data_IF_728450379784
#
_entry.id   IF_728450379784
#
_cell.length_a   1.000
_cell.length_b   1.000
_cell.length_c   1.000
_cell.angle_alpha   90.00
_cell.angle_beta   90.00
_cell.angle_gamma   90.00
#
_symmetry.space_group_name_H-M   'P 1'
#
loop_
_entity.id
_entity.type
_entity.pdbx_description
1 polymer ?
#
# COMPACT_ATOMS: atom_id res chain seq x y z
N UNK A 1 -12.26 28.72 -0.49
CA UNK A 1 -11.31 28.44 -1.85
C UNK A 1 -9.97 27.65 -1.20
N UNK A 2 -9.57 27.35 -0.22
CA UNK A 2 -8.92 26.34 0.54
C UNK A 2 -9.29 24.83 0.57
N UNK A 3 -10.76 24.80 0.50
CA UNK A 3 -11.49 23.84 0.90
C UNK A 3 -11.30 22.96 -0.80
N UNK A 4 -11.64 23.81 -1.59
CA UNK A 4 -11.96 23.19 -3.02
C UNK A 4 -10.42 22.79 -3.49
N UNK A 5 -9.05 23.60 -2.89
CA UNK A 5 -7.98 23.32 -3.67
C UNK A 5 -7.34 22.19 -2.81
N UNK A 6 -7.65 21.72 -1.25
CA UNK A 6 -7.75 20.68 -0.52
C UNK A 6 -8.21 19.59 -1.34
N UNK A 7 -9.65 19.65 -1.51
CA UNK A 7 -10.20 18.52 -2.36
C UNK A 7 -9.51 17.87 -3.55
N UNK A 8 -9.32 18.73 -4.30
CA UNK A 8 -8.52 18.35 -5.29
C UNK A 8 -7.12 17.51 -5.42
N UNK A 9 -6.18 18.07 -4.25
CA UNK A 9 -5.08 17.77 -3.93
C UNK A 9 -5.81 15.72 -3.56
N UNK A 10 -6.47 15.97 -3.04
CA UNK A 10 -7.19 14.51 -2.11
C UNK A 10 -7.81 13.98 -3.53
N UNK A 11 -8.11 14.38 -4.41
CA UNK A 11 -9.00 13.23 -5.76
C UNK A 11 -7.48 13.37 -6.34
N UNK A 12 -6.21 14.19 -6.40
CA UNK A 12 -5.06 13.64 -7.77
C UNK A 12 -4.53 12.49 -6.46
N UNK A 13 -4.60 12.65 -5.14
CA UNK A 13 -3.87 11.76 -4.54
C UNK A 13 -4.78 9.97 -4.65
N UNK A 14 -6.09 10.26 -4.46
CA UNK A 14 -6.53 8.74 -5.04
C UNK A 14 -6.43 9.06 -6.48
N UNK A 15 -6.51 9.26 -7.10
CA UNK A 15 -5.59 8.80 -8.80
C UNK A 15 -4.78 8.05 -8.86
N UNK A 16 -3.83 8.86 -7.94
CA UNK A 16 -2.28 8.52 -7.75
C UNK A 16 -2.17 7.20 -7.24
N UNK A 17 -2.53 6.77 -6.36
CA UNK A 17 -2.36 5.78 -5.28
C UNK A 17 -3.03 4.61 -6.07
N UNK A 18 -3.97 4.33 -7.51
CA UNK A 18 -4.27 4.21 -8.33
C UNK A 18 -3.09 2.92 -8.68
N UNK A 19 -2.06 3.24 -9.22
CA UNK A 19 -0.51 3.16 -9.44
C UNK A 19 -0.34 1.90 -8.98
N UNK A 20 -0.63 1.43 -7.86
CA UNK A 20 -0.59 0.31 -7.04
C UNK A 20 -1.00 -0.90 -7.30
N UNK A 21 -2.02 -0.55 -7.95
CA UNK A 21 -2.28 -2.28 -8.93
C UNK A 21 -1.77 -2.64 -10.37
N UNK A 22 -0.59 -1.62 -10.52
CA UNK A 22 -0.17 -2.20 -11.75
C UNK A 22 1.67 -2.12 -11.26
N UNK A 23 2.32 -1.97 -9.98
CA UNK A 23 3.31 -2.58 -9.30
C UNK A 23 3.12 -3.90 -8.79
N UNK A 24 3.82 -4.75 -9.36
CA UNK A 24 4.07 -5.55 -9.23
C UNK A 24 4.81 -6.25 -8.36
N UNK A 25 4.86 -7.32 -7.24
CA UNK A 25 6.17 -7.50 -6.63
C UNK A 25 6.32 -9.26 -6.54
N UNK A 26 7.48 -9.46 -6.63
CA UNK A 26 8.37 -11.04 -6.73
C UNK A 26 7.27 -11.84 -6.05
N UNK A 27 6.51 -11.67 -5.25
CA UNK A 27 5.71 -12.72 -4.68
C UNK A 27 4.47 -13.30 -5.73
N UNK A 28 4.50 -14.30 -5.14
CA UNK A 28 3.07 -14.56 -5.98
C UNK A 28 2.08 -14.90 -5.02
N UNK A 29 0.82 -14.25 -5.60
CA UNK A 29 -0.45 -14.95 -5.53
C UNK A 29 -0.67 -16.20 -4.67
N UNK A 30 -0.75 -16.76 -3.47
CA UNK A 30 -1.44 -17.88 -3.01
C UNK A 30 -2.77 -18.69 -4.00
N UNK A 31 -2.22 -19.86 -4.34
CA UNK A 31 -2.68 -20.59 -5.19
C UNK A 31 -2.70 -20.18 -6.77
N UNK A 32 -2.27 -19.21 -7.03
CA UNK A 32 -2.07 -18.32 -8.13
C UNK A 32 -1.02 -18.24 -8.99
N UNK A 33 -0.73 -18.70 -10.02
CA UNK A 33 0.99 -18.52 -11.30
C UNK A 33 1.20 -17.35 -11.23
N UNK A 34 0.22 -15.89 -11.10
CA UNK A 34 0.53 -14.50 -11.07
C UNK A 34 1.50 -13.74 -10.34
N UNK A 35 1.99 -12.64 -10.61
CA UNK A 35 2.54 -11.88 -9.60
C UNK A 35 1.70 -11.06 -8.83
N UNK A 36 1.68 -10.83 -7.28
CA UNK A 36 0.78 -9.60 -6.47
C UNK A 36 1.31 -8.82 -6.95
N UNK A 37 0.13 -7.76 -7.14
CA UNK A 37 0.38 -6.49 -6.90
C UNK A 37 -0.14 -5.30 -5.49
N UNK A 38 0.99 -4.28 -5.88
CA UNK A 38 1.11 -3.95 -4.24
C UNK A 38 -0.15 -3.42 -3.84
N UNK A 39 -1.53 -2.98 -4.16
CA UNK A 39 -2.59 -2.93 -3.66
C UNK A 39 -3.29 -4.20 -3.40
N UNK A 40 -3.30 -5.15 -3.81
CA UNK A 40 -2.96 -6.71 -3.30
C UNK A 40 -2.41 -7.20 -1.71
N UNK A 41 -1.15 -6.64 -1.83
CA UNK A 41 -0.43 -6.53 -0.89
C UNK A 41 -0.81 -5.83 0.60
N UNK A 42 -0.51 -4.83 0.50
CA UNK A 42 -1.25 -3.93 1.26
C UNK A 42 -2.74 -4.27 2.02
N UNK A 43 -3.63 -4.54 0.90
CA UNK A 43 -4.68 -5.28 1.47
C UNK A 43 -4.88 -6.92 2.58
N UNK A 44 -3.73 -7.55 1.79
CA UNK A 44 -3.48 -8.94 2.98
C UNK A 44 -2.98 -8.18 3.96
N UNK A 45 -2.02 -7.36 3.99
CA UNK A 45 -1.15 -6.95 5.38
C UNK A 45 -1.93 -6.72 5.92
N UNK A 46 -3.07 -5.87 6.08
CA UNK A 46 -4.01 -5.03 6.63
C UNK A 46 -5.03 -5.95 7.62
N UNK A 47 -5.57 -7.28 6.44
CA UNK A 47 -5.92 -8.33 7.32
C UNK A 47 -5.60 -9.18 7.99
N UNK A 48 -3.86 -9.35 7.47
CA UNK A 48 -3.71 -10.49 8.66
C UNK A 48 -3.02 -9.22 10.11
N UNK A 49 -2.93 -8.08 9.68
CA UNK A 49 -2.78 -7.05 10.92
C UNK A 49 -4.33 -7.21 11.61
N UNK A 50 -5.33 -7.11 11.56
CA UNK A 50 -6.65 -7.39 12.17
C UNK A 50 -6.51 -8.73 12.31
N UNK A 51 -6.39 -9.71 11.82
CA UNK A 51 -7.26 -11.19 12.15
C UNK A 51 -5.80 -11.63 13.59
N UNK A 52 -4.30 -11.56 13.26
CA UNK A 52 -3.20 -11.71 14.10
C UNK A 52 -3.22 -10.88 15.39
N UNK A 53 -3.57 -9.92 15.19
CA UNK A 53 -3.63 -8.52 16.26
C UNK A 53 -4.00 -9.18 17.82
N UNK A 54 -4.36 -9.92 18.16
CA UNK A 54 -4.66 -10.89 19.23
C UNK A 54 -3.86 -11.78 20.05
N UNK A 55 -2.64 -11.91 19.10
CA UNK A 55 -1.47 -12.94 19.39
C UNK A 55 -0.41 -12.08 19.28
N UNK A 56 -0.66 -10.77 19.62
CA UNK A 56 0.60 -9.72 19.56
C UNK A 56 0.94 -10.19 21.34
N UNK A 57 2.29 -9.22 21.70
CA UNK A 57 2.83 -10.00 22.46
C UNK A 57 2.04 -9.15 24.10
N UNK A 58 1.88 -7.76 23.64
CA UNK A 58 1.33 -6.22 23.82
C UNK A 58 0.35 -6.36 22.95
N UNK A 59 -0.97 -5.08 23.88
CA UNK A 59 -1.95 -4.49 23.32
C UNK A 59 -1.41 -3.52 22.05
N UNK A 60 -2.34 -3.76 20.78
CA UNK A 60 -1.63 -2.78 19.79
C UNK A 60 -2.45 -1.96 19.31
N UNK A 61 -2.64 -0.88 18.74
CA UNK A 61 -3.59 0.06 18.35
C UNK A 61 -3.83 -0.56 16.94
N UNK A 62 -4.61 -1.08 16.67
CA UNK A 62 -5.05 -2.43 15.56
C UNK A 62 -5.41 -1.15 13.86
N UNK A 63 -6.47 -0.13 14.04
CA UNK A 63 -6.09 0.82 13.55
C UNK A 63 -5.44 1.96 13.32
N UNK A 64 -4.47 2.34 14.04
CA UNK A 64 -3.26 2.53 13.89
C UNK A 64 -2.41 2.05 13.32
N UNK A 65 -1.96 0.89 13.45
CA UNK A 65 -1.23 -0.12 12.61
C UNK A 65 -1.82 -0.54 11.42
N UNK A 66 -3.06 -0.44 10.99
CA UNK A 66 -3.37 -0.42 9.54
C UNK A 66 -3.28 0.57 8.57
N UNK A 67 -3.61 1.86 9.55
CA UNK A 67 -3.15 2.86 8.61
C UNK A 67 -1.66 2.84 8.13
N UNK A 68 -0.46 2.62 9.25
CA UNK A 68 0.59 2.65 9.15
C UNK A 68 1.25 1.60 7.57
N UNK A 69 1.16 0.37 7.53
CA UNK A 69 1.19 -0.56 6.47
C UNK A 69 0.64 0.45 5.37
N UNK A 70 -0.64 0.91 5.14
CA UNK A 70 -1.18 0.69 4.12
C UNK A 70 -0.28 2.54 3.72
N UNK A 71 0.13 3.23 4.32
CA UNK A 71 0.87 4.51 4.34
C UNK A 71 2.29 4.39 3.65
N UNK A 72 2.61 3.00 4.55
CA UNK A 72 3.95 2.49 4.19
C UNK A 72 4.11 1.91 2.59
N UNK A 73 3.22 1.49 2.15
CA UNK A 73 3.26 0.88 0.79
C UNK A 73 3.03 1.94 -0.05
N UNK A 74 2.58 3.06 -0.23
CA UNK A 74 2.14 4.39 -0.60
C UNK A 74 3.43 4.95 -1.04
N UNK A 75 4.29 4.91 0.14
CA UNK A 75 5.31 5.39 -0.26
C UNK A 75 6.35 4.82 -1.03
N UNK A 76 6.09 3.38 -0.65
CA UNK A 76 6.68 2.03 -1.87
C UNK A 76 6.59 2.67 -3.33
N UNK A 77 5.47 3.24 -3.31
CA UNK A 77 5.43 3.14 -4.94
C UNK A 77 5.92 4.54 -5.69
N UNK A 78 6.56 5.23 -4.83
CA UNK A 78 6.97 6.51 -5.04
C UNK A 78 8.75 6.14 -5.25
N UNK A 79 9.30 4.92 -4.46
CA UNK A 79 10.25 4.28 -4.28
C UNK A 79 10.45 3.44 -5.68
N UNK A 80 9.55 2.72 -5.82
CA UNK A 80 9.72 2.22 -6.79
C UNK A 80 9.86 2.59 -7.78
N UNK A 81 8.98 3.89 -8.61
CA UNK A 81 8.95 4.06 -9.72
C UNK A 81 10.46 4.73 -9.86
N UNK A 82 10.76 5.23 -8.67
CA UNK A 82 12.34 5.92 -9.19
C UNK A 82 13.36 5.00 -8.98
N UNK A 83 12.82 3.71 -8.53
CA UNK A 83 14.00 2.82 -8.35
C UNK A 83 14.21 2.30 -9.94
N UNK A 84 12.69 1.73 -10.48
CA UNK A 84 12.44 1.26 -11.61
C UNK A 84 13.21 2.19 -13.02
N UNK A 85 13.08 3.52 -12.95
CA UNK A 85 14.28 4.74 -13.51
C UNK A 85 15.57 4.25 -13.34
N UNK A 86 16.10 4.30 -12.36
CA UNK A 86 17.16 3.82 -12.08
C UNK A 86 17.82 1.90 -12.53
N UNK A 87 16.75 1.22 -12.79
CA UNK A 87 17.44 0.39 -13.13
C UNK A 87 17.71 0.62 -14.88
N UNK A 88 16.83 1.26 -14.97
CA UNK A 88 16.68 1.50 -16.98
C UNK A 88 18.01 2.22 -16.92
N UNK A 89 18.32 3.14 -16.07
CA UNK A 89 19.26 4.14 -16.49
C UNK A 89 21.07 3.32 -16.35
#
# INVERSE_FOLDING_TARGET
>A
MGDIEKLRKQMDFIIEIDKMKNIYRQTLVLNEDRAENDAEHSWHLAMMVMLLSEYANEPIDVLHTIKMVLIHDIVEVDAGDTYCYDKEG
#
